data_IF_240013588047
#
_entry.id   IF_240013588047
#
_cell.length_a   1.000
_cell.length_b   1.000
_cell.length_c   1.000
_cell.angle_alpha   90.00
_cell.angle_beta   90.00
_cell.angle_gamma   90.00
#
_symmetry.space_group_name_H-M   'P 1'
#
loop_
_entity.id
_entity.type
_entity.pdbx_description
1 polymer ?
#
# COMPACT_ATOMS: atom_id res chain seq x y z
N UNK A 1 20.06 22.44 28.02
CA UNK A 1 18.69 21.61 27.97
C UNK A 1 18.06 22.70 26.78
N UNK A 2 18.02 21.95 25.38
CA UNK A 2 17.32 23.03 24.76
C UNK A 2 16.32 21.38 23.58
N UNK A 3 15.07 20.94 23.88
CA UNK A 3 14.54 20.28 23.72
C UNK A 3 14.08 20.11 22.34
N UNK A 4 13.63 19.46 21.20
CA UNK A 4 12.40 19.18 20.29
C UNK A 4 13.42 20.55 19.22
N UNK A 5 14.40 19.72 18.12
CA UNK A 5 14.56 19.81 17.45
C UNK A 5 13.66 18.97 16.39
N UNK A 6 11.79 19.59 15.75
CA UNK A 6 11.30 19.50 14.58
C UNK A 6 11.37 18.10 14.16
N UNK A 7 10.62 17.26 14.47
CA UNK A 7 9.84 16.25 13.57
C UNK A 7 9.25 16.62 12.79
N UNK A 8 9.73 16.80 11.60
CA UNK A 8 8.93 17.29 10.35
C UNK A 8 8.77 15.39 9.66
N UNK A 9 7.74 15.13 10.60
CA UNK A 9 7.33 14.04 9.94
C UNK A 9 6.18 14.64 9.39
N UNK A 10 6.20 14.75 7.87
CA UNK A 10 5.19 14.82 6.92
C UNK A 10 4.99 13.47 7.32
N UNK A 11 3.75 13.30 7.79
CA UNK A 11 3.15 11.66 7.52
C UNK A 11 2.22 11.51 6.20
N UNK A 12 3.28 11.54 4.97
CA UNK A 12 2.83 11.25 3.68
C UNK A 12 1.49 9.87 3.37
N UNK A 13 0.89 10.02 4.38
CA UNK A 13 -0.55 9.26 4.16
C UNK A 13 -0.50 8.40 3.09
N UNK A 14 0.60 6.91 2.97
CA UNK A 14 -0.14 6.42 1.16
C UNK A 14 -1.20 6.08 1.64
N UNK A 15 -2.54 6.40 0.43
CA UNK A 15 -3.39 6.07 0.59
C UNK A 15 -3.49 4.82 -0.17
N UNK A 16 -4.38 3.54 0.45
CA UNK A 16 -4.44 2.19 0.55
C UNK A 16 -5.25 1.76 0.61
N UNK A 17 -5.58 1.01 -0.83
CA UNK A 17 -7.34 0.28 -0.61
C UNK A 17 -7.35 -0.85 -1.06
N UNK A 18 -7.59 -1.68 -0.57
CA UNK A 18 -7.51 -3.01 -0.29
C UNK A 18 -8.99 -3.90 -1.05
N UNK A 19 -8.78 -4.99 -1.69
CA UNK A 19 -9.75 -5.69 -2.21
C UNK A 19 -9.42 -7.42 -2.18
N UNK A 20 -10.58 -8.16 -1.90
CA UNK A 20 -12.31 -7.79 -1.03
C UNK A 20 -11.83 -6.47 -0.26
N UNK A 21 -13.13 -5.48 0.00
CA UNK A 21 -12.62 -4.53 0.87
C UNK A 21 -13.54 -5.49 1.99
N UNK A 22 -14.28 -6.29 2.33
CA UNK A 22 -15.09 -7.01 3.26
C UNK A 22 -13.88 -7.87 3.94
N UNK A 23 -12.57 -8.15 3.78
CA UNK A 23 -11.28 -8.63 4.45
C UNK A 23 -10.87 -7.40 5.21
N UNK A 24 -10.95 -7.69 6.45
CA UNK A 24 -10.46 -6.80 7.43
C UNK A 24 -9.40 -7.46 8.06
N UNK A 25 -9.25 -8.65 7.87
CA UNK A 25 -7.39 -9.26 8.13
C UNK A 25 -6.41 -8.78 7.03
N UNK A 26 -7.01 -9.31 6.25
CA UNK A 26 -5.92 -8.47 5.10
C UNK A 26 -5.78 -7.20 5.25
N UNK A 27 -6.74 -6.09 5.19
CA UNK A 27 -6.81 -4.80 5.51
C UNK A 27 -5.38 -4.26 6.44
N UNK A 28 -5.69 -5.20 7.75
CA UNK A 28 -4.66 -4.91 8.42
C UNK A 28 -3.38 -5.50 8.31
N UNK A 29 -3.27 -6.57 7.61
CA UNK A 29 -2.01 -7.30 7.37
C UNK A 29 -1.40 -6.32 6.15
N UNK A 30 -1.72 -5.72 5.34
CA UNK A 30 -1.53 -4.64 4.34
C UNK A 30 -0.85 -3.50 5.02
N UNK A 31 -1.68 -2.57 5.91
CA UNK A 31 -1.02 -1.54 7.02
C UNK A 31 -0.32 -1.88 7.52
N UNK A 32 0.15 -2.91 8.24
CA UNK A 32 1.23 -3.52 8.85
C UNK A 32 2.66 -3.47 7.93
N UNK A 33 2.46 -4.46 7.42
CA UNK A 33 3.82 -4.31 5.65
C UNK A 33 3.90 -3.35 5.57
N UNK A 34 3.09 -2.32 5.03
CA UNK A 34 3.33 -0.66 4.65
C UNK A 34 3.82 0.04 6.28
N UNK A 35 4.01 -0.41 7.38
CA UNK A 35 4.42 0.69 8.26
C UNK A 35 6.12 0.26 8.64
N UNK A 36 5.96 -0.94 8.21
CA UNK A 36 7.57 -2.01 8.31
C UNK A 36 8.22 -1.86 7.53
N UNK A 37 7.55 -1.53 6.02
CA UNK A 37 8.65 -1.83 4.71
C UNK A 37 9.45 0.18 4.80
N UNK A 38 10.50 0.03 4.50
CA UNK A 38 11.59 1.07 4.20
C UNK A 38 11.51 1.58 2.69
N UNK A 39 11.30 0.63 1.97
CA UNK A 39 11.04 1.16 0.60
C UNK A 39 9.75 1.52 0.26
N UNK A 40 8.92 2.54 -0.39
CA UNK A 40 8.22 3.08 -1.32
C UNK A 40 7.62 2.76 -1.91
N UNK A 41 8.18 1.45 -2.99
CA UNK A 41 7.85 0.80 -4.31
C UNK A 41 6.52 -0.07 -3.96
N UNK A 42 5.83 -0.47 -4.90
CA UNK A 42 4.78 -1.42 -5.10
C UNK A 42 5.23 -2.84 -5.10
N UNK A 43 6.38 -3.18 -5.03
CA UNK A 43 6.77 -4.28 -5.67
C UNK A 43 7.29 -4.78 -4.39
N UNK A 44 7.72 -4.06 -3.86
CA UNK A 44 8.55 -4.58 -2.12
C UNK A 44 6.70 -4.76 -0.99
N UNK A 45 6.38 -4.31 -1.32
CA UNK A 45 5.00 -4.75 -0.56
C UNK A 45 4.35 -5.92 -1.20
N UNK A 46 4.01 -5.80 -2.55
CA UNK A 46 3.76 -7.12 -3.05
C UNK A 46 4.62 -8.56 -2.92
N UNK A 47 5.79 -8.42 -3.05
CA UNK A 47 6.53 -9.33 -2.48
C UNK A 47 6.05 -10.05 -1.12
N UNK A 48 5.90 -8.91 -0.49
CA UNK A 48 6.18 -9.02 0.91
C UNK A 48 4.61 -9.91 1.29
N UNK A 49 3.57 -9.65 0.90
CA UNK A 49 2.60 -9.96 0.67
C UNK A 49 2.71 -11.61 0.02
N UNK A 50 3.08 -11.47 -0.47
CA UNK A 50 3.04 -13.15 -1.76
C UNK A 50 3.93 -14.28 -0.37
N UNK A 51 3.94 -13.82 0.53
CA UNK A 51 4.50 -15.33 1.54
C UNK A 51 3.54 -15.54 2.10
N UNK A 52 2.13 -14.63 2.30
CA UNK A 52 0.66 -15.26 3.08
C UNK A 52 -0.06 -15.62 1.89
N UNK A 53 -0.44 -14.60 1.08
CA UNK A 53 -1.06 -14.16 -0.26
C UNK A 53 -0.32 -14.51 -1.50
N UNK A 54 -0.43 -15.96 -1.76
CA UNK A 54 0.10 -16.08 -2.98
C UNK A 54 0.06 -15.11 -4.16
N UNK A 55 -1.15 -14.74 -4.34
CA UNK A 55 -2.23 -14.53 -5.44
C UNK A 55 -2.07 -13.06 -5.28
N UNK A 56 -1.33 -12.48 -4.35
CA UNK A 56 -1.49 -10.85 -4.15
C UNK A 56 -0.89 -10.14 -5.13
N UNK A 57 -1.53 -9.23 -5.41
CA UNK A 57 -0.96 -7.92 -6.57
C UNK A 57 -1.01 -6.81 -6.00
N UNK A 58 -0.19 -6.00 -6.13
CA UNK A 58 -0.13 -4.14 -5.79
C UNK A 58 -0.14 -3.73 -7.51
N UNK A 59 -1.04 -3.10 -7.55
CA UNK A 59 -1.17 -1.99 -8.57
C UNK A 59 -0.54 -0.64 -7.95
N UNK A 60 -0.08 0.18 -8.18
CA UNK A 60 0.16 2.15 -8.08
C UNK A 60 -0.96 2.55 -9.22
N UNK A 61 -1.75 3.54 -8.58
CA UNK A 61 -2.54 3.98 -9.47
C UNK A 61 -1.54 5.28 -9.94
N UNK A 62 -2.01 5.07 -10.95
CA UNK A 62 -1.63 6.32 -12.29
C UNK A 62 -2.47 7.36 -12.41
N UNK A 63 -3.43 7.60 -11.54
CA UNK A 63 -4.18 8.53 -11.96
C UNK A 63 -3.43 10.13 -11.61
N UNK A 64 -3.38 10.67 -12.91
CA UNK A 64 -2.38 11.67 -13.57
C UNK A 64 -2.55 12.96 -12.81
N UNK A 65 -3.02 12.95 -12.00
CA UNK A 65 -3.39 14.56 -11.02
C UNK A 65 -3.02 14.83 -9.77
N UNK A 66 -2.77 13.17 -8.25
CA UNK A 66 -2.63 13.29 -7.52
C UNK A 66 -1.18 12.83 -6.88
N UNK A 67 -0.24 12.86 -5.95
CA UNK A 67 0.67 13.12 -5.82
C UNK A 67 1.15 11.59 -5.57
N UNK A 68 1.71 10.72 -6.32
CA UNK A 68 2.56 9.53 -7.13
C UNK A 68 2.25 8.25 -5.57
N UNK A 69 1.19 8.16 -4.81
CA UNK A 69 1.13 7.42 -3.32
C UNK A 69 -0.08 6.84 -3.12
N UNK A 70 -0.98 6.35 -4.30
CA UNK A 70 -2.35 5.61 -4.26
C UNK A 70 -2.08 4.05 -4.55
N UNK A 71 -2.57 3.33 -3.33
CA UNK A 71 -1.89 1.71 -3.76
C UNK A 71 -3.42 1.45 -4.15
N UNK A 72 -3.80 0.35 -5.09
CA UNK A 72 -4.56 -0.57 -4.84
C UNK A 72 -3.83 -2.35 -4.63
N UNK A 73 -4.82 -3.05 -3.66
CA UNK A 73 -3.74 -3.92 -3.17
C UNK A 73 -4.95 -5.09 -3.35
N UNK A 74 -5.08 -6.34 -4.37
CA UNK A 74 -5.98 -7.66 -4.18
C UNK A 74 -5.34 -8.51 -3.82
N UNK A 75 -6.04 -9.29 -3.13
CA UNK A 75 -5.73 -10.22 -2.46
C UNK A 75 -5.63 -11.88 -3.15
N UNK A 76 -6.44 -11.58 -4.16
CA UNK A 76 -6.61 -13.17 -4.92
C UNK A 76 -6.05 -12.99 -6.50
N UNK A 77 -5.34 -11.73 -6.97
CA UNK A 77 -4.91 -11.04 -8.33
C UNK A 77 -5.87 -10.98 -9.42
N UNK A 78 -7.11 -10.76 -8.81
CA UNK A 78 -7.78 -10.20 -9.94
C UNK A 78 -8.00 -8.97 -9.81
N UNK A 79 -7.00 -8.64 -10.63
CA UNK A 79 -7.02 -6.64 -11.34
C UNK A 79 -7.76 -7.08 -13.04
N UNK A 80 -8.76 -6.37 -13.17
CA UNK A 80 -9.51 -6.13 -14.43
C UNK A 80 -9.15 -5.07 -14.99
N UNK A 81 -8.06 -4.50 -16.14
CA UNK A 81 -8.27 -3.41 -16.02
C UNK A 81 -9.86 -2.72 -16.83
N UNK A 82 -10.15 -0.84 -16.55
CA UNK A 82 -10.94 -0.94 -16.96
C UNK A 82 -11.30 -1.30 -18.49
N UNK A 83 -12.19 -1.72 -19.12
CA UNK A 83 -12.80 -2.08 -20.70
C UNK A 83 -12.65 -0.42 -21.24
N UNK A 84 -11.51 -0.54 -22.20
CA UNK A 84 -11.19 0.44 -23.21
C UNK A 84 -12.44 1.26 -23.69
#
# INVERSE_FOLDING_TARGET
>A
MAREMLNSTGNRRRWIRTFPVADLAFAEHVRALVGRLRSREPRDLEGALRNQYPEAVVHPSELSAQPSSSWYVYRDGHWSPPDP
#
